data_IF_965352265755
#
_entry.id   IF_965352265755
#
_cell.length_a   1.000
_cell.length_b   1.000
_cell.length_c   1.000
_cell.angle_alpha   90.00
_cell.angle_beta   90.00
_cell.angle_gamma   90.00
#
_symmetry.space_group_name_H-M   'P 1'
#
loop_
_entity.id
_entity.type
_entity.pdbx_description
1 polymer ?
#
# COMPACT_ATOMS: atom_id res chain seq x y z
N UNK A 1 7.11 12.29 -39.18
CA UNK A 1 8.43 11.76 -39.00
C UNK A 1 8.30 11.74 -37.24
N UNK A 2 8.40 10.98 -36.68
CA UNK A 2 8.89 10.75 -35.32
C UNK A 2 10.39 10.89 -35.14
N UNK A 3 10.56 11.53 -33.42
CA UNK A 3 11.86 11.24 -33.06
C UNK A 3 12.12 11.53 -31.72
N UNK A 4 13.32 10.56 -31.20
CA UNK A 4 13.46 10.92 -29.76
C UNK A 4 14.49 12.44 -29.73
N UNK A 5 13.88 12.66 -28.38
CA UNK A 5 14.57 13.76 -27.76
C UNK A 5 15.79 13.33 -26.61
N UNK A 6 17.05 12.74 -26.93
CA UNK A 6 17.80 12.16 -26.24
C UNK A 6 18.96 13.08 -25.01
N UNK A 7 18.76 13.52 -24.36
CA UNK A 7 19.23 13.78 -23.33
C UNK A 7 19.87 12.98 -21.83
N UNK A 8 21.40 12.96 -21.33
CA UNK A 8 22.41 12.42 -20.69
C UNK A 8 21.85 10.90 -20.61
N UNK A 9 22.03 10.62 -22.18
CA UNK A 9 21.80 9.53 -22.69
C UNK A 9 20.53 8.57 -22.58
N UNK A 10 19.18 9.40 -22.14
CA UNK A 10 17.74 9.03 -21.95
C UNK A 10 17.06 9.94 -22.99
N UNK A 11 15.71 9.16 -23.24
CA UNK A 11 14.87 9.80 -24.05
C UNK A 11 14.07 10.70 -22.84
N UNK A 12 14.21 12.25 -23.00
CA UNK A 12 13.49 12.95 -22.17
C UNK A 12 11.90 13.21 -23.23
N UNK A 13 11.61 13.32 -24.72
CA UNK A 13 10.36 13.29 -24.93
C UNK A 13 10.30 12.45 -26.68
N UNK A 14 8.52 12.31 -26.90
CA UNK A 14 9.02 12.40 -28.34
C UNK A 14 8.18 13.34 -29.06
N UNK A 15 8.96 13.98 -30.25
CA UNK A 15 8.27 14.64 -31.43
C UNK A 15 7.77 13.93 -32.31
N UNK A 16 6.61 14.96 -33.00
CA UNK A 16 6.58 14.63 -34.36
C UNK A 16 6.52 15.81 -35.52
N UNK A 17 7.36 15.18 -36.54
CA UNK A 17 8.05 16.45 -37.44
C UNK A 17 7.88 16.12 -38.83
N UNK A 18 7.35 17.04 -39.60
CA UNK A 18 6.57 16.56 -41.17
C UNK A 18 7.79 16.78 -41.88
N UNK A 19 7.63 15.86 -42.74
CA UNK A 19 9.36 15.31 -43.84
C UNK A 19 9.20 16.69 -44.96
N UNK A 20 9.65 17.82 -44.44
CA UNK A 20 9.81 18.70 -45.25
C UNK A 20 10.62 19.72 -44.62
N UNK A 21 11.00 20.89 -45.53
CA UNK A 21 12.06 21.92 -45.41
C UNK A 21 11.80 22.76 -43.67
N UNK A 22 10.43 22.84 -43.14
CA UNK A 22 10.34 23.38 -42.08
C UNK A 22 10.52 22.82 -40.93
N UNK A 23 10.13 21.07 -40.98
CA UNK A 23 10.72 19.67 -39.86
C UNK A 23 11.82 19.50 -39.72
N UNK A 24 12.88 20.10 -40.82
CA UNK A 24 14.38 19.84 -40.79
C UNK A 24 14.81 21.42 -39.85
N UNK A 25 14.37 22.27 -40.50
CA UNK A 25 14.67 23.55 -39.35
C UNK A 25 14.29 23.74 -38.30
N UNK A 26 12.93 23.09 -37.81
CA UNK A 26 12.33 22.78 -36.57
C UNK A 26 13.60 21.82 -35.85
N UNK A 27 14.08 20.62 -36.43
CA UNK A 27 14.73 19.72 -35.42
C UNK A 27 16.66 20.50 -35.31
N UNK A 28 16.60 21.32 -36.47
CA UNK A 28 18.19 22.07 -36.28
C UNK A 28 17.89 23.12 -35.42
N UNK A 29 16.77 23.97 -35.33
CA UNK A 29 17.09 24.94 -33.90
C UNK A 29 16.87 24.16 -32.40
N UNK A 30 16.48 22.81 -32.52
CA UNK A 30 16.31 21.92 -30.94
C UNK A 30 17.72 21.34 -30.75
N UNK A 31 18.36 20.79 -31.90
CA UNK A 31 19.34 20.30 -31.70
C UNK A 31 20.61 20.90 -30.75
N UNK A 32 20.57 21.78 -30.69
CA UNK A 32 22.24 22.31 -29.46
C UNK A 32 21.84 22.07 -27.97
N UNK A 33 20.37 21.77 -27.62
CA UNK A 33 19.78 21.62 -26.47
C UNK A 33 19.60 20.30 -25.98
N UNK A 34 19.93 19.39 -26.92
CA UNK A 34 19.67 17.85 -27.03
C UNK A 34 21.04 17.05 -26.99
N UNK A 35 21.34 16.16 -26.60
CA UNK A 35 22.81 15.25 -26.69
C UNK A 35 22.18 14.65 -28.23
N UNK A 36 21.09 14.15 -28.58
CA UNK A 36 21.17 13.65 -29.76
C UNK A 36 19.73 13.71 -30.01
N UNK A 37 19.47 14.12 -31.15
CA UNK A 37 17.70 13.24 -32.07
C UNK A 37 17.91 12.06 -32.69
N UNK A 38 17.27 11.01 -32.12
CA UNK A 38 17.10 9.99 -32.89
C UNK A 38 15.61 9.81 -33.63
N UNK A 39 16.05 9.53 -35.38
CA UNK A 39 14.68 9.36 -36.10
C UNK A 39 14.58 8.35 -35.38
N UNK A 40 12.83 7.79 -35.13
CA UNK A 40 12.42 6.56 -35.03
C UNK A 40 11.66 5.81 -36.40
N UNK A 41 11.99 5.50 -37.53
CA UNK A 41 11.85 5.67 -39.00
C UNK A 41 12.16 3.60 -39.25
N UNK A 42 12.35 3.10 -38.28
CA UNK A 42 12.09 1.87 -38.35
C UNK A 42 11.00 1.23 -37.76
N UNK A 43 10.20 -0.03 -39.01
CA UNK A 43 9.52 -0.52 -37.93
C UNK A 43 9.68 -1.17 -36.61
N UNK A 44 10.83 -1.69 -35.93
CA UNK A 44 11.07 -2.23 -35.01
C UNK A 44 11.19 -1.06 -34.03
N UNK A 45 11.59 0.26 -33.95
CA UNK A 45 11.36 1.19 -33.29
C UNK A 45 10.07 1.62 -32.53
N UNK A 46 9.18 1.53 -33.93
CA UNK A 46 7.77 2.28 -34.39
C UNK A 46 6.79 1.39 -33.29
N UNK A 47 7.23 0.11 -33.17
CA UNK A 47 6.64 -1.03 -33.00
C UNK A 47 6.70 -1.10 -31.35
N UNK A 48 8.12 -0.37 -31.01
CA UNK A 48 8.17 -1.00 -29.46
C UNK A 48 7.97 0.20 -27.99
N UNK A 49 7.23 0.99 -28.61
CA UNK A 49 6.16 2.07 -28.39
C UNK A 49 7.74 3.14 -27.34
N UNK A 50 8.76 3.25 -27.90
CA UNK A 50 9.93 4.21 -27.69
C UNK A 50 9.58 5.41 -27.01
N UNK A 51 9.72 6.08 -25.75
CA UNK A 51 8.89 6.92 -24.94
C UNK A 51 10.03 7.48 -23.84
N UNK A 52 9.87 8.52 -22.98
CA UNK A 52 10.07 9.00 -22.07
C UNK A 52 10.55 7.53 -21.08
N UNK A 53 12.02 8.09 -20.78
CA UNK A 53 12.98 6.93 -19.68
C UNK A 53 12.97 5.37 -20.71
N UNK A 54 13.15 5.83 -21.48
CA UNK A 54 14.19 4.92 -22.32
C UNK A 54 15.28 5.02 -22.50
N UNK A 55 16.32 4.50 -23.04
CA UNK A 55 17.90 5.01 -22.73
C UNK A 55 18.93 3.63 -22.82
N UNK A 56 20.10 4.15 -23.36
CA UNK A 56 21.20 3.22 -23.50
C UNK A 56 21.78 2.41 -21.91
N UNK A 57 21.62 1.38 -21.65
CA UNK A 57 22.52 0.81 -20.74
C UNK A 57 22.79 -0.57 -20.76
N UNK A 58 24.30 -0.89 -20.97
CA UNK A 58 24.86 -1.83 -21.30
C UNK A 58 24.87 -2.25 -22.32
N UNK A 59 25.08 -0.70 -23.84
CA UNK A 59 25.41 -1.18 -24.78
C UNK A 59 24.19 -1.42 -25.34
N UNK A 60 23.04 -1.68 -24.93
CA UNK A 60 21.72 -1.89 -24.93
C UNK A 60 20.38 -0.57 -25.58
N UNK A 61 19.65 -0.33 -26.00
CA UNK A 61 18.99 0.82 -25.87
C UNK A 61 17.70 -0.29 -25.32
N UNK A 62 17.52 0.01 -24.04
CA UNK A 62 16.60 -0.74 -23.29
C UNK A 62 14.98 0.54 -22.87
N UNK A 63 13.97 -0.27 -22.58
CA UNK A 63 12.59 0.53 -21.97
C UNK A 63 13.07 0.63 -20.06
N UNK A 64 12.13 1.84 -20.02
CA UNK A 64 12.42 2.21 -18.31
C UNK A 64 12.15 0.64 -17.54
N UNK A 65 12.90 0.43 -16.77
CA UNK A 65 12.24 -0.74 -15.79
C UNK A 65 10.79 0.16 -15.32
N UNK A 66 9.89 -1.21 -15.16
CA UNK A 66 8.52 -0.77 -15.01
C UNK A 66 8.43 -0.61 -13.62
N UNK A 67 7.71 0.36 -13.49
CA UNK A 67 7.21 1.00 -12.38
C UNK A 67 6.09 0.07 -11.52
N UNK A 68 7.20 -0.32 -10.23
CA UNK A 68 6.48 -1.65 -9.33
C UNK A 68 5.02 -0.79 -8.59
N UNK A 69 4.33 -2.01 -8.92
CA UNK A 69 3.13 -1.57 -8.95
C UNK A 69 2.72 -0.93 -7.31
N UNK A 70 1.91 0.19 -6.98
CA UNK A 70 1.83 0.49 -5.60
C UNK A 70 1.33 -0.70 -4.30
N UNK A 71 2.20 -0.26 -3.23
CA UNK A 71 1.75 -1.57 -2.61
C UNK A 71 0.21 -1.36 -2.29
N UNK A 72 -0.28 -2.95 -2.02
CA UNK A 72 -1.88 -3.32 -2.00
C UNK A 72 -2.21 -1.93 -0.85
N UNK A 73 -3.44 -1.51 -0.79
CA UNK A 73 -3.63 -0.85 0.28
C UNK A 73 -4.49 -1.54 1.05
N UNK A 74 -4.35 -2.20 2.28
CA UNK A 74 -5.12 -2.90 2.91
C UNK A 74 -6.75 -2.41 3.25
N UNK A 75 -7.89 -3.02 3.14
CA UNK A 75 -9.57 -2.62 3.01
C UNK A 75 -9.26 -1.83 4.44
N UNK A 76 -10.14 -0.52 4.79
CA UNK A 76 -10.77 -0.55 6.00
C UNK A 76 -12.34 -0.93 6.55
N UNK A 77 -12.72 -1.94 6.06
CA UNK A 77 -13.88 -2.57 6.12
C UNK A 77 -13.87 -4.06 5.70
N UNK A 78 -13.58 -4.51 6.54
CA UNK A 78 -13.92 -6.27 6.62
C UNK A 78 -15.09 -6.58 7.11
N UNK A 79 -15.17 -7.78 6.41
CA UNK A 79 -16.34 -8.88 6.86
C UNK A 79 -16.24 -9.33 8.07
N UNK A 80 -17.05 -10.04 9.03
CA UNK A 80 -16.36 -10.36 9.82
C UNK A 80 -15.49 -11.50 10.23
N UNK A 81 -15.31 -12.08 9.18
CA UNK A 81 -14.94 -13.51 9.06
C UNK A 81 -13.31 -12.63 8.17
N UNK A 82 -13.01 -11.96 7.57
CA UNK A 82 -12.12 -11.19 7.12
C UNK A 82 -11.41 -10.46 8.32
N UNK A 83 -11.87 -9.79 9.10
CA UNK A 83 -11.28 -9.27 10.04
C UNK A 83 -10.73 -10.08 10.93
N UNK A 84 -11.28 -11.05 11.29
CA UNK A 84 -10.47 -12.74 12.01
C UNK A 84 -9.38 -13.26 11.36
N UNK A 85 -9.08 -12.74 10.42
CA UNK A 85 -7.67 -13.50 9.71
C UNK A 85 -6.72 -12.40 10.33
N UNK A 86 -6.73 -10.94 11.01
CA UNK A 86 -5.40 -10.04 11.67
C UNK A 86 -5.34 -10.92 12.92
N UNK A 87 -6.46 -11.41 13.59
CA UNK A 87 -5.58 -12.32 14.62
C UNK A 87 -5.71 -13.22 14.64
N UNK A 88 -4.62 -13.70 15.87
CA UNK A 88 -4.27 -14.75 15.80
C UNK A 88 -5.45 -15.74 16.65
N UNK A 89 -4.92 -17.35 16.61
CA UNK A 89 -6.23 -17.98 17.11
C UNK A 89 -6.23 -17.91 18.29
N UNK A 90 -5.22 -17.72 19.32
CA UNK A 90 -5.13 -17.41 20.54
C UNK A 90 -6.35 -16.35 21.01
N UNK A 91 -6.09 -14.78 19.77
CA UNK A 91 -6.87 -13.89 19.89
C UNK A 91 -8.63 -13.97 19.85
N UNK A 92 -8.61 -14.91 18.99
CA UNK A 92 -9.44 -14.98 18.12
C UNK A 92 -10.64 -16.18 19.39
N UNK A 93 -9.48 -16.67 19.86
CA UNK A 93 -10.72 -17.73 20.84
C UNK A 93 -10.94 -16.44 22.42
N UNK A 94 -9.82 -16.22 22.58
CA UNK A 94 -9.93 -14.95 23.97
C UNK A 94 -11.12 -14.73 23.36
N UNK A 95 -11.39 -13.40 22.31
CA UNK A 95 -12.59 -12.81 21.87
C UNK A 95 -14.10 -13.53 21.95
N UNK A 96 -13.72 -15.11 21.36
CA UNK A 96 -15.32 -15.38 21.51
C UNK A 96 -15.79 -16.33 23.37
N UNK A 97 -14.77 -16.34 23.35
CA UNK A 97 -14.98 -16.95 25.12
C UNK A 97 -14.79 -16.05 25.75
N UNK A 98 -14.42 -15.04 25.55
CA UNK A 98 -14.36 -14.24 26.42
C UNK A 98 -15.09 -13.66 28.13
N UNK A 99 -14.50 -14.19 29.18
CA UNK A 99 -15.07 -14.54 30.32
C UNK A 99 -14.65 -13.73 31.15
N UNK A 100 -15.20 -12.16 31.86
CA UNK A 100 -14.67 -11.32 32.99
C UNK A 100 -14.12 -12.24 33.92
N UNK A 101 -14.71 -13.11 34.39
CA UNK A 101 -14.42 -13.91 36.15
C UNK A 101 -13.35 -14.90 35.97
N UNK A 102 -13.05 -15.25 34.53
CA UNK A 102 -11.89 -16.13 34.71
C UNK A 102 -10.82 -15.13 34.22
N UNK A 103 -11.02 -14.57 33.27
CA UNK A 103 -10.22 -13.58 33.62
C UNK A 103 -8.85 -12.80 34.41
N UNK A 104 -10.30 -12.23 35.30
CA UNK A 104 -9.99 -11.04 36.54
C UNK A 104 -8.90 -12.56 37.37
N UNK A 105 -9.31 -13.76 37.30
CA UNK A 105 -8.56 -14.96 38.72
C UNK A 105 -7.44 -14.98 37.43
N UNK A 106 -6.97 -14.84 36.37
CA UNK A 106 -5.89 -15.36 35.82
C UNK A 106 -4.71 -13.84 35.30
N UNK A 107 -5.31 -13.07 35.18
CA UNK A 107 -4.44 -11.74 34.81
C UNK A 107 -4.10 -10.87 35.47
N UNK A 108 -3.42 -10.46 36.51
CA UNK A 108 -3.25 -9.72 37.65
C UNK A 108 -3.14 -8.42 37.10
N UNK A 109 -3.41 -7.36 35.81
CA UNK A 109 -3.22 -6.48 35.13
C UNK A 109 -4.56 -6.39 35.09
N UNK A 110 -5.70 -7.47 35.29
CA UNK A 110 -7.12 -7.32 35.31
C UNK A 110 -7.21 -6.83 36.33
N UNK A 111 -7.24 -7.31 37.49
CA UNK A 111 -7.80 -7.17 38.62
C UNK A 111 -7.76 -5.70 39.04
N UNK A 112 -6.81 -4.89 38.65
CA UNK A 112 -6.40 -3.17 39.08
C UNK A 112 -7.61 -2.82 37.87
N UNK A 113 -8.03 -2.99 37.19
CA UNK A 113 -8.96 -2.16 35.84
C UNK A 113 -9.96 -1.65 37.08
N UNK A 114 -10.40 -0.17 36.85
CA UNK A 114 -11.21 0.33 37.13
C UNK A 114 -13.30 -0.43 36.43
N UNK A 115 -14.09 0.08 37.12
CA UNK A 115 -15.62 -0.43 36.89
C UNK A 115 -15.59 0.07 35.42
N UNK A 116 -15.58 1.18 35.15
CA UNK A 116 -15.29 1.76 34.02
C UNK A 116 -15.02 1.04 32.86
N UNK A 117 -13.44 1.07 32.83
CA UNK A 117 -12.15 0.02 31.65
C UNK A 117 -12.97 -1.54 31.78
N UNK A 118 -13.87 -2.01 32.58
CA UNK A 118 -14.04 -3.18 32.74
C UNK A 118 -15.28 -3.06 31.87
N UNK A 119 -16.55 -2.09 32.12
CA UNK A 119 -17.66 -1.98 31.30
C UNK A 119 -17.32 -1.78 30.17
N UNK A 120 -16.42 -0.98 29.78
CA UNK A 120 -15.95 -0.44 28.22
C UNK A 120 -15.76 -1.85 27.61
N UNK A 121 -14.67 -2.72 28.37
CA UNK A 121 -14.10 -4.13 27.68
C UNK A 121 -15.34 -4.87 27.31
N UNK A 122 -15.96 -5.20 27.97
CA UNK A 122 -17.53 -5.58 27.65
C UNK A 122 -18.28 -5.35 27.09
N UNK A 123 -18.75 -3.86 26.76
CA UNK A 123 -19.35 -3.69 25.69
C UNK A 123 -18.85 -3.52 24.23
N UNK A 124 -17.36 -3.54 24.24
CA UNK A 124 -16.69 -3.62 22.95
C UNK A 124 -16.96 -4.93 22.29
N UNK A 125 -16.28 -6.09 23.36
CA UNK A 125 -16.34 -7.56 22.78
C UNK A 125 -18.17 -7.90 22.39
N UNK A 126 -19.01 -7.46 23.58
CA UNK A 126 -20.40 -7.31 22.68
C UNK A 126 -20.54 -6.71 21.34
N UNK A 127 -20.66 -5.64 21.20
CA UNK A 127 -20.31 -5.19 20.06
C UNK A 127 -19.60 -5.97 18.83
N UNK A 128 -18.73 -6.48 18.83
CA UNK A 128 -17.69 -7.09 18.22
C UNK A 128 -18.62 -8.30 17.37
N UNK A 129 -18.72 -9.17 18.90
CA UNK A 129 -19.78 -10.12 18.38
C UNK A 129 -21.09 -9.96 17.76
N UNK A 130 -21.55 -8.70 17.75
CA UNK A 130 -22.86 -8.30 16.68
C UNK A 130 -22.74 -8.03 15.30
N UNK A 131 -21.44 -7.40 15.30
CA UNK A 131 -20.86 -7.04 13.98
C UNK A 131 -20.97 -7.85 13.18
N UNK A 132 -21.79 -7.43 11.95
CA UNK A 132 -21.37 -8.07 10.62
C UNK A 132 -20.14 -7.81 9.42
N UNK A 133 -19.88 -6.40 9.37
CA UNK A 133 -19.12 -5.70 9.45
C UNK A 133 -18.22 -4.63 10.32
N UNK A 134 -16.60 -4.86 10.11
CA UNK A 134 -15.76 -4.11 11.12
C UNK A 134 -15.16 -3.15 10.58
N UNK A 135 -14.94 -2.07 10.50
CA UNK A 135 -14.42 -0.65 10.17
C UNK A 135 -13.33 -0.47 11.29
N UNK A 136 -11.68 -0.67 10.87
CA UNK A 136 -10.69 -0.95 11.49
C UNK A 136 -10.31 0.28 12.02
N UNK A 137 -10.72 1.70 11.06
CA UNK A 137 -10.61 3.03 11.58
C UNK A 137 -11.64 3.94 11.96
N UNK A 138 -12.94 2.84 12.24
CA UNK A 138 -14.02 3.46 13.57
C UNK A 138 -13.33 3.72 14.90
N UNK A 139 -13.65 4.88 15.55
CA UNK A 139 -12.99 5.45 16.63
C UNK A 139 -13.25 4.09 17.66
N UNK A 140 -14.63 3.22 17.84
CA UNK A 140 -15.16 2.07 18.19
C UNK A 140 -13.91 1.37 17.96
N UNK A 141 -13.53 0.61 17.33
CA UNK A 141 -13.06 -0.11 16.77
C UNK A 141 -11.38 0.35 17.13
N UNK A 142 -11.16 0.96 17.25
CA UNK A 142 -9.83 1.65 17.63
C UNK A 142 -9.52 1.20 19.31
N UNK A 143 -10.62 2.33 20.24
CA UNK A 143 -10.75 2.00 21.30
C UNK A 143 -11.14 0.41 21.92
N UNK A 144 -11.27 -0.37 21.29
CA UNK A 144 -11.49 -1.87 21.62
C UNK A 144 -10.54 -2.31 21.10
N UNK A 145 -9.47 -2.20 20.04
CA UNK A 145 -8.11 -2.94 20.13
C UNK A 145 -7.20 -2.29 20.44
N UNK A 146 -7.16 -1.07 21.07
CA UNK A 146 -6.32 -0.45 21.75
C UNK A 146 -6.26 -0.40 23.40
N UNK A 147 -7.98 -0.99 23.82
CA UNK A 147 -7.98 -1.13 24.50
C UNK A 147 -7.30 -2.92 24.90
N UNK A 148 -7.32 -4.05 24.29
CA UNK A 148 -7.13 -4.93 24.48
C UNK A 148 -5.79 -5.22 24.58
N UNK A 149 -4.88 -4.51 23.59
CA UNK A 149 -3.33 -4.19 23.64
C UNK A 149 -3.15 -3.63 24.78
N UNK A 150 -3.98 -2.63 25.40
CA UNK A 150 -2.98 -1.90 26.61
C UNK A 150 -3.47 -2.87 28.05
N UNK A 151 -4.20 -3.94 27.97
CA UNK A 151 -4.76 -4.64 28.81
C UNK A 151 -3.92 -5.95 28.93
N UNK A 152 -2.75 -5.88 27.98
CA UNK A 152 -2.35 -7.57 27.57
C UNK A 152 -2.70 -8.60 26.98
N UNK A 153 -3.75 -8.32 26.02
CA UNK A 153 -5.01 -9.51 26.14
C UNK A 153 -4.41 -9.80 24.21
N UNK A 154 -3.18 -9.33 23.66
CA UNK A 154 -3.02 -9.50 22.36
C UNK A 154 -1.64 -10.21 22.67
N UNK A 155 -0.81 -10.29 21.41
CA UNK A 155 0.14 -11.12 21.34
C UNK A 155 1.53 -10.49 21.17
N UNK A 156 1.13 -9.45 22.13
CA UNK A 156 2.47 -8.56 22.35
C UNK A 156 2.64 -7.18 22.02
N UNK A 157 3.34 -6.32 22.54
CA UNK A 157 3.47 -4.74 22.27
C UNK A 157 3.13 -4.51 21.42
N UNK A 158 2.43 -3.15 20.49
CA UNK A 158 2.65 -3.14 19.26
C UNK A 158 1.30 -3.94 18.65
N UNK A 159 0.83 -5.20 18.72
CA UNK A 159 -0.30 -5.84 17.99
C UNK A 159 -1.84 -5.34 17.86
N UNK A 160 -1.94 -4.35 18.92
CA UNK A 160 -2.94 -3.42 18.60
C UNK A 160 -2.75 -2.68 16.97
N UNK A 161 -1.74 -2.10 17.00
CA UNK A 161 -1.29 -0.99 16.01
C UNK A 161 -1.11 -1.86 14.61
N UNK A 162 -0.87 -3.11 14.51
CA UNK A 162 -0.75 -3.86 13.46
C UNK A 162 -2.11 -4.38 12.85
N UNK A 163 -3.01 -5.03 13.76
CA UNK A 163 -4.69 -5.12 13.75
C UNK A 163 -4.72 -3.88 13.04
N UNK A 164 -5.19 -2.43 13.80
CA UNK A 164 -5.60 -1.72 13.25
C UNK A 164 -4.88 -0.78 11.51
N UNK A 165 -3.71 -1.18 11.39
CA UNK A 165 -3.12 -1.52 10.43
C UNK A 165 -3.63 -2.62 9.04
N UNK A 166 -4.13 -3.23 9.54
CA UNK A 166 -4.50 -4.56 8.45
C UNK A 166 -3.33 -5.48 8.08
N UNK A 167 -2.40 -5.55 9.10
CA UNK A 167 -1.50 -6.59 8.85
C UNK A 167 -2.05 -8.01 9.21
N UNK A 168 -1.71 -8.96 8.22
CA UNK A 168 -2.03 -10.16 8.79
C UNK A 168 -1.29 -10.79 9.83
N UNK A 169 -1.60 -12.01 10.57
CA UNK A 169 -0.59 -12.75 11.07
C UNK A 169 -0.32 -13.77 10.10
N UNK A 170 1.53 -14.10 9.43
CA UNK A 170 1.87 -15.02 8.88
C UNK A 170 1.85 -16.05 9.36
#
# INVERSE_FOLDING_TARGET
MNYALIQNGMVTNIVVVADNDDGAAYLAAIAPDHDHLEPLDTAHEQGLGVGPGWGWQDGAFVAPAAEAPPPPVPPTVYTKTDFRKLLTDGENILIDNFNFAEFVAETPAIKNLTVAQRAGVRSAIARYKDAIDIDRTDPTTVEFIGALGALGLLDGPGRAGQILAGESVD
#
